data_IF_080721019426
#
_entry.id   IF_080721019426
#
_cell.length_a   1.000
_cell.length_b   1.000
_cell.length_c   1.000
_cell.angle_alpha   90.00
_cell.angle_beta   90.00
_cell.angle_gamma   90.00
#
_symmetry.space_group_name_H-M   'P 1'
#
loop_
_entity.id
_entity.type
_entity.pdbx_description
1 polymer ?
#
# COMPACT_ATOMS: atom_id res chain seq x y z
N UNK A 1 -3.43 -26.92 81.52
CA UNK A 1 -2.33 -27.55 82.09
C UNK A 1 -1.48 -27.10 81.14
N UNK A 2 -0.16 -26.06 81.17
CA UNK A 2 0.81 -26.63 80.87
C UNK A 2 1.38 -27.72 79.72
N UNK A 3 2.38 -26.96 78.78
CA UNK A 3 3.92 -26.25 78.87
C UNK A 3 3.94 -25.48 77.59
N UNK A 4 4.76 -24.73 77.52
CA UNK A 4 5.88 -23.93 77.50
C UNK A 4 7.23 -24.40 76.47
N UNK A 5 7.37 -23.32 75.87
CA UNK A 5 8.68 -23.68 75.10
C UNK A 5 9.35 -23.85 73.67
N UNK A 6 10.24 -23.18 73.10
CA UNK A 6 10.82 -22.12 73.36
C UNK A 6 11.17 -21.24 72.14
N UNK A 7 11.57 -20.05 72.52
CA UNK A 7 12.95 -19.10 71.73
C UNK A 7 13.76 -19.78 70.83
N UNK A 8 14.47 -19.92 69.59
CA UNK A 8 15.77 -19.92 69.69
C UNK A 8 16.42 -19.05 68.40
N UNK A 9 16.66 -17.65 68.50
CA UNK A 9 17.24 -16.75 67.78
C UNK A 9 18.87 -17.07 67.40
N UNK A 10 19.00 -17.45 66.07
CA UNK A 10 20.17 -17.47 65.52
C UNK A 10 20.37 -16.14 64.37
N UNK A 11 21.58 -15.83 65.34
CA UNK A 11 22.30 -14.13 64.99
C UNK A 11 23.47 -15.08 64.15
N UNK A 12 23.11 -14.50 62.35
CA UNK A 12 24.35 -14.80 61.73
C UNK A 12 25.04 -13.12 60.99
N UNK A 13 26.08 -13.16 61.54
CA UNK A 13 26.51 -11.48 61.26
C UNK A 13 26.75 -11.56 59.74
N UNK A 14 26.72 -10.86 58.80
CA UNK A 14 27.18 -10.11 57.59
C UNK A 14 28.37 -9.54 57.64
N UNK A 15 29.61 -10.58 56.56
CA UNK A 15 30.99 -9.99 56.56
C UNK A 15 30.30 -9.37 55.11
N UNK A 16 30.89 -8.39 54.96
CA UNK A 16 30.76 -7.48 53.78
C UNK A 16 32.03 -7.03 53.13
N UNK A 17 32.31 -8.28 51.84
CA UNK A 17 33.14 -7.85 50.98
C UNK A 17 33.12 -6.91 49.75
N UNK A 18 33.24 -5.74 49.64
CA UNK A 18 33.39 -4.79 48.74
C UNK A 18 34.44 -5.40 47.26
N UNK A 19 33.68 -6.06 46.13
CA UNK A 19 34.27 -6.01 44.75
C UNK A 19 33.53 -5.01 43.87
N UNK A 20 34.26 -4.31 44.01
CA UNK A 20 34.35 -3.12 43.19
C UNK A 20 33.98 -3.80 41.36
N UNK A 21 33.26 -4.44 40.96
CA UNK A 21 32.99 -5.06 39.52
C UNK A 21 32.96 -3.66 38.90
N UNK A 22 33.48 -3.70 37.54
CA UNK A 22 33.00 -2.72 36.65
C UNK A 22 31.70 -2.58 36.02
N UNK A 23 31.68 -1.53 36.08
CA UNK A 23 30.39 -1.17 35.21
C UNK A 23 30.91 -1.37 33.90
N UNK A 24 30.78 -2.52 33.17
CA UNK A 24 30.41 -2.54 31.89
C UNK A 24 29.25 -1.97 31.33
N UNK A 25 29.37 -0.92 30.22
CA UNK A 25 28.50 -0.41 29.73
C UNK A 25 28.35 -1.33 28.85
N UNK A 26 26.81 -1.90 29.02
CA UNK A 26 26.18 -2.37 27.97
C UNK A 26 25.95 -1.02 26.91
N UNK A 27 27.05 -1.66 25.75
CA UNK A 27 26.38 -0.86 24.57
C UNK A 27 24.70 -1.08 24.24
N UNK A 28 23.83 -0.39 24.33
CA UNK A 28 22.95 -0.44 23.28
C UNK A 28 23.10 -1.21 22.32
N UNK A 29 22.58 -2.23 22.17
CA UNK A 29 22.17 -3.10 21.01
C UNK A 29 20.39 -2.35 20.82
N UNK A 30 20.14 -1.57 20.14
CA UNK A 30 19.03 -1.42 19.59
C UNK A 30 18.19 -2.58 19.44
N UNK A 31 17.12 -3.62 20.07
CA UNK A 31 16.52 -4.52 19.72
C UNK A 31 15.53 -3.75 18.62
N UNK A 32 15.77 -4.57 17.32
CA UNK A 32 14.75 -4.30 16.37
C UNK A 32 13.49 -4.64 16.93
N UNK A 33 12.59 -3.25 16.86
CA UNK A 33 11.05 -3.59 16.56
C UNK A 33 10.50 -4.64 16.14
N UNK A 34 9.35 -5.34 16.11
CA UNK A 34 8.94 -6.43 16.45
C UNK A 34 7.92 -6.51 15.05
N UNK A 35 8.34 -6.55 13.74
CA UNK A 35 7.19 -6.56 12.71
C UNK A 35 6.67 -7.43 12.70
N UNK A 36 4.74 -7.46 12.93
CA UNK A 36 4.11 -8.49 12.43
C UNK A 36 3.03 -8.10 11.11
N UNK A 37 3.23 -8.89 10.24
CA UNK A 37 2.33 -9.13 8.90
C UNK A 37 1.25 -9.60 9.36
N UNK A 38 0.10 -8.88 9.05
CA UNK A 38 -0.94 -9.49 9.35
C UNK A 38 -1.68 -9.93 7.86
N UNK A 39 -2.02 -8.92 7.07
CA UNK A 39 -2.96 -8.83 5.53
C UNK A 39 -2.61 -9.44 4.39
N UNK A 40 -0.76 -8.79 4.03
CA UNK A 40 -0.02 -8.51 3.20
C UNK A 40 0.11 -9.77 3.06
N UNK A 41 0.35 -10.22 1.56
CA UNK A 41 0.84 -12.16 1.57
C UNK A 41 1.90 -11.97 0.77
N UNK A 42 2.49 -11.02 0.10
CA UNK A 42 3.67 -10.85 -0.67
C UNK A 42 5.01 -10.64 -0.01
N UNK A 43 5.00 -10.50 0.86
CA UNK A 43 6.26 -10.26 1.66
C UNK A 43 6.13 -11.11 3.35
N UNK A 44 7.10 -11.56 3.91
CA UNK A 44 7.06 -11.93 5.07
C UNK A 44 8.39 -11.47 6.07
N UNK A 45 8.21 -11.52 6.95
CA UNK A 45 9.63 -11.08 8.08
C UNK A 45 9.94 -12.11 9.49
N UNK A 46 11.17 -12.75 9.59
CA UNK A 46 11.39 -13.40 10.74
C UNK A 46 12.77 -12.57 11.23
N UNK A 47 12.89 -12.22 12.94
CA UNK A 47 14.25 -11.64 13.10
C UNK A 47 15.05 -12.78 13.74
N UNK A 48 16.37 -12.46 13.32
CA UNK A 48 17.27 -13.55 13.86
C UNK A 48 18.78 -12.91 14.53
N UNK A 49 18.64 -12.48 15.54
CA UNK A 49 19.67 -11.55 16.44
C UNK A 49 19.66 -10.55 15.76
N UNK A 50 21.05 -10.06 15.56
CA UNK A 50 20.72 -8.52 14.87
C UNK A 50 20.38 -8.39 13.59
N UNK A 51 19.97 -9.32 12.83
CA UNK A 51 19.71 -9.69 11.01
C UNK A 51 17.77 -9.65 11.46
N UNK A 52 17.49 -9.21 10.31
CA UNK A 52 15.92 -9.27 10.31
C UNK A 52 15.86 -9.82 8.42
N UNK A 53 15.44 -10.80 8.66
CA UNK A 53 15.16 -11.62 7.57
C UNK A 53 13.98 -11.25 6.73
N UNK A 54 13.93 -10.80 5.69
CA UNK A 54 13.16 -10.16 5.12
C UNK A 54 13.16 -11.13 3.38
N UNK A 55 11.63 -11.70 3.43
CA UNK A 55 11.14 -12.82 2.21
C UNK A 55 9.91 -12.47 1.39
N UNK A 56 10.65 -11.59 0.08
CA UNK A 56 9.41 -11.70 -0.66
C UNK A 56 8.87 -12.24 -1.66
N UNK A 57 7.79 -12.31 -2.02
CA UNK A 57 7.41 -13.30 -3.12
C UNK A 57 8.15 -15.14 -2.45
N UNK A 58 8.11 -15.39 -3.87
CA UNK A 58 9.04 -17.23 -3.73
C UNK A 58 10.61 -17.11 -4.09
N UNK A 59 11.14 -15.71 -4.11
CA UNK A 59 12.30 -16.01 -5.10
C UNK A 59 13.50 -14.71 -4.38
N UNK A 60 12.90 -14.03 -3.91
CA UNK A 60 13.64 -12.29 -3.03
C UNK A 60 13.96 -12.51 -1.81
N UNK A 61 15.07 -12.50 -1.42
CA UNK A 61 14.93 -12.74 0.04
C UNK A 61 16.63 -11.89 0.38
N UNK A 62 16.00 -10.95 1.59
CA UNK A 62 16.97 -9.73 2.03
C UNK A 62 17.33 -10.03 3.98
N UNK A 63 18.69 -9.81 4.01
CA UNK A 63 19.05 -9.45 4.90
C UNK A 63 19.10 -8.35 5.14
N UNK A 64 18.20 -7.45 6.15
CA UNK A 64 18.40 -6.14 6.40
C UNK A 64 19.29 -5.91 7.84
N UNK A 65 20.43 -5.67 7.89
CA UNK A 65 21.41 -5.65 9.40
C UNK A 65 21.92 -4.21 8.89
N UNK A 66 22.12 -3.83 10.77
CA UNK A 66 22.68 -2.28 11.01
C UNK A 66 23.70 -1.96 11.29
N UNK A 67 24.79 -3.07 11.29
CA UNK A 67 26.57 -3.37 11.38
C UNK A 67 27.01 -4.01 9.86
N UNK A 68 27.20 -3.11 8.95
CA UNK A 68 28.07 -3.60 7.75
C UNK A 68 29.09 -5.13 7.77
N UNK A 69 29.23 -5.02 9.17
CA UNK A 69 30.23 -6.15 9.67
C UNK A 69 29.79 -7.85 9.54
N UNK A 70 28.33 -7.02 9.71
CA UNK A 70 27.18 -8.42 9.70
C UNK A 70 27.28 -9.42 8.49
N UNK A 71 27.49 -10.40 8.80
CA UNK A 71 27.64 -11.39 7.80
C UNK A 71 26.10 -12.28 7.38
N UNK A 72 25.72 -11.87 6.53
CA UNK A 72 24.16 -12.54 6.06
C UNK A 72 24.29 -14.52 5.60
N UNK A 73 23.00 -14.38 6.36
CA UNK A 73 22.94 -15.72 5.71
C UNK A 73 23.05 -16.08 4.13
N UNK A 74 23.09 -17.71 3.87
CA UNK A 74 23.34 -17.86 2.48
C UNK A 74 21.94 -17.33 1.77
N UNK A 75 22.03 -17.85 0.80
CA UNK A 75 20.59 -17.08 -0.30
C UNK A 75 20.01 -15.78 -0.03
N UNK A 76 20.37 -14.96 0.87
CA UNK A 76 20.00 -13.60 1.41
C UNK A 76 20.82 -12.58 0.83
N UNK A 77 20.07 -11.35 0.28
CA UNK A 77 21.39 -10.33 0.03
C UNK A 77 21.11 -9.49 0.99
N UNK A 78 22.09 -8.95 1.33
CA UNK A 78 22.59 -7.99 2.35
C UNK A 78 22.20 -6.57 2.46
N UNK A 79 21.45 -6.41 2.86
CA UNK A 79 21.11 -4.58 2.63
C UNK A 79 21.43 -3.86 4.10
N UNK A 80 22.78 -2.57 4.12
CA UNK A 80 22.35 -2.20 5.32
C UNK A 80 21.11 -1.26 5.38
N UNK A 81 20.34 -1.02 6.56
CA UNK A 81 19.48 -0.29 6.99
C UNK A 81 19.92 0.87 8.40
N UNK A 82 19.88 1.85 8.58
CA UNK A 82 18.09 2.29 8.06
C UNK A 82 19.21 2.95 6.22
N UNK A 83 18.42 2.67 5.29
CA UNK A 83 18.63 3.74 3.68
C UNK A 83 18.56 4.81 3.75
N UNK A 84 19.59 5.51 3.60
CA UNK A 84 19.36 6.65 3.17
C UNK A 84 18.76 7.57 1.93
N UNK A 85 19.10 6.49 0.61
CA UNK A 85 18.77 7.22 -0.68
C UNK A 85 18.31 5.83 -1.30
N UNK A 86 16.85 6.33 -1.97
CA UNK A 86 15.94 4.93 -2.84
C UNK A 86 15.41 5.53 -4.06
N UNK A 87 15.19 5.33 -5.04
CA UNK A 87 14.55 5.11 -6.27
C UNK A 87 13.11 4.24 -5.96
N UNK A 88 12.18 4.83 -6.55
CA UNK A 88 10.56 4.56 -6.72
C UNK A 88 9.88 4.44 -7.77
N UNK A 89 9.58 3.16 -8.51
CA UNK A 89 9.66 3.48 -9.68
C UNK A 89 7.72 3.39 -10.02
N UNK A 90 7.41 3.41 -9.32
CA UNK A 90 5.46 3.69 -9.19
C UNK A 90 5.16 4.33 -8.08
N UNK A 91 3.82 5.24 -8.16
CA UNK A 91 3.49 6.17 -7.58
C UNK A 91 3.13 5.07 -6.05
N UNK A 92 2.49 4.08 -6.38
CA UNK A 92 2.39 3.10 -5.22
C UNK A 92 3.44 2.77 -4.38
N UNK A 93 4.66 3.01 -4.55
CA UNK A 93 6.10 2.94 -3.82
C UNK A 93 5.68 3.93 -2.90
N UNK A 94 5.88 5.33 -4.03
CA UNK A 94 6.39 6.71 -3.68
C UNK A 94 4.98 6.79 -2.29
N UNK A 95 3.88 6.56 -2.62
CA UNK A 95 3.13 6.35 -1.91
C UNK A 95 3.39 5.93 -0.09
N UNK A 96 4.06 4.79 -0.33
CA UNK A 96 4.80 4.90 1.27
C UNK A 96 5.54 5.55 2.04
N UNK A 97 6.34 6.23 1.26
CA UNK A 97 7.46 6.89 1.24
C UNK A 97 6.66 8.37 2.01
N UNK A 98 5.87 8.91 1.15
CA UNK A 98 4.94 9.88 1.87
C UNK A 98 3.97 10.14 3.07
N UNK A 99 3.02 8.85 2.87
CA UNK A 99 2.65 8.81 4.49
C UNK A 99 3.40 8.61 5.58
N UNK A 100 4.93 8.37 5.48
CA UNK A 100 5.58 7.92 6.55
C UNK A 100 6.66 9.15 6.73
N UNK A 101 6.12 10.40 5.65
CA UNK A 101 7.25 11.56 6.16
C UNK A 101 8.53 11.26 5.88
N UNK A 102 8.93 10.77 4.78
CA UNK A 102 10.42 10.05 4.33
C UNK A 102 10.72 10.46 3.10
N UNK A 103 10.25 11.73 2.50
CA UNK A 103 10.46 12.42 1.19
C UNK A 103 12.10 12.29 1.06
N UNK A 104 13.00 12.91 2.18
CA UNK A 104 14.42 12.91 1.84
C UNK A 104 14.98 11.68 1.43
N UNK A 105 14.68 10.94 1.63
CA UNK A 105 15.15 9.28 0.96
C UNK A 105 14.90 8.86 0.23
N UNK A 106 14.61 9.63 -0.53
CA UNK A 106 13.34 9.06 -2.25
C UNK A 106 14.65 10.45 -3.03
N UNK A 107 15.61 9.49 -3.76
CA UNK A 107 15.83 10.59 -4.85
C UNK A 107 16.04 10.43 -6.61
N UNK A 108 15.05 9.53 -6.86
CA UNK A 108 14.79 9.22 -7.51
C UNK A 108 13.69 8.65 -8.04
N UNK A 109 12.56 8.77 -9.03
CA UNK A 109 11.55 8.59 -9.47
C UNK A 109 11.06 8.44 -11.19
N UNK A 110 10.49 7.50 -11.71
CA UNK A 110 10.31 7.34 -13.41
C UNK A 110 9.12 8.32 -13.78
N UNK A 111 8.31 9.20 -13.50
CA UNK A 111 8.15 10.40 -14.06
C UNK A 111 6.90 11.23 -13.28
N UNK A 112 6.79 12.29 -13.84
CA UNK A 112 5.92 13.25 -12.58
C UNK A 112 4.12 13.70 -13.48
N UNK A 113 3.87 12.86 -14.77
CA UNK A 113 2.87 13.09 -15.54
C UNK A 113 1.55 13.37 -13.94
N UNK A 114 1.48 12.38 -13.47
CA UNK A 114 0.16 12.18 -12.24
C UNK A 114 0.78 12.50 -11.36
N UNK A 115 1.83 13.19 -11.29
CA UNK A 115 2.04 13.25 -9.47
C UNK A 115 1.40 14.39 -8.91
N UNK A 116 1.07 14.95 -8.06
CA UNK A 116 0.23 15.66 -7.13
C UNK A 116 0.77 16.29 -6.00
N UNK A 117 1.24 15.34 -5.29
CA UNK A 117 2.42 15.84 -4.11
C UNK A 117 3.09 16.83 -4.35
N UNK A 118 2.78 18.06 -3.80
CA UNK A 118 3.84 19.31 -4.38
C UNK A 118 5.03 19.01 -3.60
N UNK A 119 5.35 18.57 -1.89
CA UNK A 119 6.75 18.58 -1.80
C UNK A 119 7.34 17.95 -2.17
N UNK A 120 7.09 16.71 -3.46
CA UNK A 120 7.84 15.73 -4.11
C UNK A 120 7.88 16.82 -5.67
N UNK A 121 7.04 17.72 -6.25
CA UNK A 121 7.14 18.46 -6.95
C UNK A 121 8.28 19.36 -6.97
N UNK A 122 8.63 19.83 -5.65
CA UNK A 122 9.05 20.51 -5.46
C UNK A 122 10.54 20.06 -5.49
N UNK A 123 11.15 19.33 -5.07
CA UNK A 123 12.12 18.15 -4.77
C UNK A 123 13.04 18.05 -6.20
N UNK A 124 11.88 17.33 -7.01
CA UNK A 124 11.91 17.40 -9.02
C UNK A 124 12.49 18.65 -9.45
N UNK A 125 11.58 19.82 -9.12
CA UNK A 125 11.89 20.94 -9.60
C UNK A 125 13.38 21.89 -9.43
N UNK A 126 13.89 21.55 -8.30
CA UNK A 126 14.96 21.83 -7.42
C UNK A 126 16.40 20.77 -7.41
N UNK A 127 16.09 19.87 -7.90
CA UNK A 127 17.02 18.61 -8.58
C UNK A 127 17.16 17.51 -7.59
N UNK A 128 16.47 17.35 -6.33
CA UNK A 128 17.01 16.39 -4.74
C UNK A 128 16.13 15.00 -5.37
N UNK A 129 15.32 15.16 -6.42
CA UNK A 129 14.75 13.86 -6.88
C UNK A 129 14.94 14.38 -7.97
N UNK A 130 15.25 13.21 -9.06
CA UNK A 130 15.94 12.99 -10.28
C UNK A 130 14.77 12.07 -11.15
N UNK A 131 14.47 12.25 -12.31
CA UNK A 131 13.65 11.63 -13.50
C UNK A 131 14.82 10.81 -13.85
N UNK A 132 14.21 9.61 -13.80
CA UNK A 132 15.31 8.66 -13.99
C UNK A 132 15.12 7.49 -15.44
N UNK A 133 14.09 7.92 -16.32
CA UNK A 133 13.41 8.01 -17.06
C UNK A 133 12.27 7.19 -17.37
N UNK A 134 11.40 6.50 -18.33
CA UNK A 134 10.40 5.63 -18.03
C UNK A 134 10.73 3.93 -18.13
N UNK A 135 9.49 3.55 -18.12
CA UNK A 135 9.72 2.47 -18.37
C UNK A 135 10.29 1.10 -19.45
N UNK A 136 11.83 0.73 -19.27
CA UNK A 136 11.54 0.50 -20.51
C UNK A 136 13.37 1.30 -20.55
N UNK A 137 13.19 2.46 -20.75
CA UNK A 137 14.09 3.59 -21.20
C UNK A 137 14.52 4.17 -19.98
N UNK A 138 14.89 3.19 -19.14
CA UNK A 138 15.73 4.14 -17.89
C UNK A 138 17.49 4.58 -18.21
N UNK A 139 17.35 5.24 -17.58
CA UNK A 139 18.65 6.29 -17.85
C UNK A 139 19.92 6.01 -16.52
N UNK A 140 20.76 4.82 -17.04
CA UNK A 140 21.75 4.20 -16.38
C UNK A 140 22.46 5.15 -15.31
N UNK A 141 22.62 6.26 -16.07
CA UNK A 141 24.12 7.64 -15.88
C UNK A 141 23.05 8.26 -14.63
N UNK A 142 22.27 8.64 -14.72
CA UNK A 142 21.12 9.20 -13.94
C UNK A 142 20.94 8.38 -12.67
N UNK A 143 20.89 7.32 -12.87
CA UNK A 143 20.30 6.27 -11.35
C UNK A 143 21.80 6.52 -10.97
N UNK A 144 22.79 6.26 -11.47
CA UNK A 144 24.31 5.97 -10.74
C UNK A 144 24.57 7.14 -9.95
N UNK A 145 24.15 8.45 -10.62
CA UNK A 145 24.27 9.98 -9.89
C UNK A 145 23.37 9.95 -8.86
N UNK A 146 22.21 9.28 -8.64
CA UNK A 146 20.96 9.12 -7.93
C UNK A 146 22.21 8.70 -6.37
N UNK A 147 22.97 7.79 -7.07
CA UNK A 147 23.44 6.89 -6.15
C UNK A 147 22.95 6.04 -4.81
N UNK A 148 21.47 5.59 -5.21
CA UNK A 148 20.64 4.69 -4.85
C UNK A 148 21.56 3.62 -3.74
N UNK A 149 21.05 3.68 -2.17
CA UNK A 149 21.99 2.56 -1.75
C UNK A 149 20.52 1.18 -2.08
N UNK A 150 19.26 1.45 -2.25
CA UNK A 150 18.28 -0.06 -3.05
C UNK A 150 17.94 0.79 -3.94
N UNK A 151 17.16 0.23 -4.73
CA UNK A 151 15.85 0.64 -5.78
C UNK A 151 14.50 -0.33 -5.65
N UNK A 152 13.29 0.84 -5.09
CA UNK A 152 12.12 -0.46 -5.15
C UNK A 152 11.58 -0.65 -6.07
N UNK A 153 11.63 -1.85 -7.14
CA UNK A 153 11.00 -2.06 -8.57
C UNK A 153 9.74 -3.04 -8.41
N UNK A 154 8.81 -2.57 -9.77
CA UNK A 154 7.46 -3.44 -9.86
C UNK A 154 8.05 -4.48 -11.15
N UNK A 155 7.70 -6.12 -10.36
CA UNK A 155 8.66 -7.22 -11.70
C UNK A 155 7.32 -7.35 -12.67
N UNK A 156 5.93 -6.76 -12.68
CA UNK A 156 5.46 -6.82 -13.54
C UNK A 156 5.43 -5.99 -14.53
N UNK A 157 6.13 -4.32 -14.73
CA UNK A 157 6.60 -3.70 -15.48
C UNK A 157 7.22 -3.84 -17.17
N UNK A 158 6.69 -3.80 -17.85
CA UNK A 158 7.50 -4.09 -19.29
C UNK A 158 8.79 -3.38 -19.61
N UNK A 159 8.98 -4.37 -20.16
CA UNK A 159 10.95 -3.72 -20.95
C UNK A 159 11.76 -4.09 -19.60
N UNK A 160 11.15 -4.54 -18.31
CA UNK A 160 12.47 -5.22 -17.31
C UNK A 160 13.12 -4.18 -16.70
N UNK A 161 14.24 -4.08 -16.14
CA UNK A 161 15.40 -3.98 -15.52
C UNK A 161 16.89 -4.27 -15.67
N UNK A 162 16.63 -4.53 -16.95
CA UNK A 162 17.98 -5.31 -17.15
C UNK A 162 19.40 -4.40 -17.06
N UNK A 163 18.73 -2.99 -17.72
CA UNK A 163 20.10 -1.48 -17.65
C UNK A 163 20.59 -1.24 -16.41
N UNK A 164 19.69 -1.47 -15.26
CA UNK A 164 19.41 -1.22 -13.99
C UNK A 164 20.58 -2.13 -13.10
N UNK A 165 19.78 -3.58 -13.71
CA UNK A 165 21.03 -5.06 -12.89
C UNK A 165 22.07 -4.56 -13.03
N UNK A 166 22.50 -3.93 -14.25
CA UNK A 166 24.09 -4.25 -14.63
C UNK A 166 24.56 -3.19 -13.79
N UNK A 167 24.49 -2.05 -13.44
CA UNK A 167 24.74 -1.61 -12.28
C UNK A 167 25.40 -1.76 -11.51
N UNK A 168 25.01 -2.84 -10.65
CA UNK A 168 24.90 -3.46 -9.46
C UNK A 168 24.30 -3.34 -8.31
N UNK A 169 23.56 -1.68 -8.05
CA UNK A 169 22.78 -1.73 -7.20
C UNK A 169 21.57 -2.79 -6.64
N UNK A 170 21.59 -3.01 -5.62
CA UNK A 170 20.24 -4.30 -5.07
C UNK A 170 18.73 -3.38 -5.44
N UNK A 171 18.16 -4.38 -6.24
CA UNK A 171 17.09 -3.98 -6.46
C UNK A 171 15.96 -4.74 -5.98
N UNK A 172 15.26 -4.22 -5.09
CA UNK A 172 13.87 -4.68 -3.59
C UNK A 172 12.46 -4.55 -4.73
N UNK A 173 11.92 -5.94 -4.62
CA UNK A 173 10.84 -6.03 -5.60
C UNK A 173 9.59 -5.75 -4.31
N UNK A 174 8.94 -4.78 -5.01
CA UNK A 174 7.42 -4.44 -3.67
C UNK A 174 6.26 -4.86 -4.40
N UNK A 175 5.81 -5.66 -4.04
CA UNK A 175 4.43 -6.37 -4.83
C UNK A 175 3.54 -6.15 -4.08
N UNK A 176 2.81 -4.90 -3.49
CA UNK A 176 1.65 -4.83 -2.80
C UNK A 176 0.66 -4.12 -4.23
N UNK A 177 1.18 -4.01 -4.93
CA UNK A 177 0.23 -4.14 -6.23
C UNK A 177 -0.46 -5.22 -6.82
N UNK A 178 -0.22 -6.63 -5.84
CA UNK A 178 -0.91 -7.70 -6.32
C UNK A 178 -1.57 -8.17 -4.99
N UNK A 179 -1.52 -7.35 -3.70
CA UNK A 179 -2.12 -7.83 -2.82
C UNK A 179 -3.94 -7.63 -2.98
N UNK A 180 -4.86 -8.58 -2.89
CA UNK A 180 -6.21 -8.71 -3.11
C UNK A 180 -6.61 -8.07 -2.10
N UNK A 181 -6.19 -7.83 -0.82
CA UNK A 181 -7.01 -7.49 0.64
C UNK A 181 -6.60 -6.23 0.47
N UNK A 182 -7.44 -4.83 0.74
CA UNK A 182 -7.23 -3.66 0.63
C UNK A 182 -5.99 -3.35 1.94
N UNK A 183 -6.09 -4.10 3.04
CA UNK A 183 -5.13 -3.68 4.30
C UNK A 183 -4.12 -4.68 3.95
N UNK A 184 -3.86 -5.73 3.29
CA UNK A 184 -2.71 -6.39 2.57
C UNK A 184 -1.61 -5.52 1.89
N UNK A 185 -2.74 -4.72 1.04
CA UNK A 185 -1.50 -3.39 0.06
C UNK A 185 -1.48 -2.11 0.99
N UNK A 186 -2.15 -2.18 2.14
CA UNK A 186 -1.92 -0.71 2.92
C UNK A 186 -0.36 -1.08 3.82
N UNK A 187 -0.45 -2.29 4.21
CA UNK A 187 0.32 -3.23 5.48
C UNK A 187 1.98 -2.78 4.87
N UNK A 188 1.91 -2.94 3.26
CA UNK A 188 3.54 -2.62 2.58
C UNK A 188 4.46 -1.46 3.19
N UNK A 189 3.37 -0.45 3.93
CA UNK A 189 3.69 0.42 4.73
C UNK A 189 4.92 0.31 5.97
N UNK A 190 4.55 -1.21 6.58
CA UNK A 190 5.64 -1.57 7.62
C UNK A 190 7.32 -2.25 6.71
N UNK A 191 6.62 -2.62 5.18
CA UNK A 191 7.88 -3.12 4.61
C UNK A 191 8.65 -2.17 4.60
N UNK A 192 7.95 -0.91 4.10
CA UNK A 192 9.07 0.62 3.47
C UNK A 192 9.33 0.71 4.63
N UNK A 193 9.15 1.05 6.15
CA UNK A 193 9.25 1.24 7.18
C UNK A 193 10.77 0.01 7.89
N UNK A 194 10.98 -0.94 7.64
CA UNK A 194 11.76 -1.77 7.74
C UNK A 194 13.31 -1.38 7.20
N UNK A 195 13.02 -0.66 6.12
CA UNK A 195 14.38 -0.61 5.01
C UNK A 195 14.34 1.25 5.63
N UNK A 196 13.78 1.86 6.20
CA UNK A 196 13.99 3.34 6.57
C UNK A 196 14.23 3.63 7.97
N UNK A 197 14.30 2.67 8.64
CA UNK A 197 14.13 2.85 10.36
C UNK A 197 12.67 3.51 10.64
N UNK A 198 11.79 3.26 10.44
CA UNK A 198 10.56 3.83 11.09
C UNK A 198 9.44 2.91 11.01
N UNK A 199 9.95 1.38 11.38
CA UNK A 199 9.08 0.60 11.94
C UNK A 199 7.66 0.78 12.84
N UNK A 200 8.11 1.47 13.79
CA UNK A 200 7.41 1.90 14.58
C UNK A 200 5.72 3.01 14.34
N UNK A 201 6.78 3.71 13.79
CA UNK A 201 5.72 4.81 12.82
C UNK A 201 4.87 4.14 11.74
N UNK A 202 5.37 3.22 10.94
CA UNK A 202 4.20 2.30 10.39
C UNK A 202 3.54 1.84 10.87
N UNK A 203 4.06 0.96 11.64
CA UNK A 203 2.90 0.45 12.96
C UNK A 203 1.84 0.76 13.30
N UNK A 204 2.42 2.42 13.62
CA UNK A 204 1.33 3.32 14.21
C UNK A 204 0.16 3.24 13.18
N UNK A 205 0.72 3.90 12.21
CA UNK A 205 -0.17 4.56 10.89
C UNK A 205 -0.88 3.23 10.60
N UNK A 206 -0.28 2.35 10.27
CA UNK A 206 -1.21 1.24 9.91
C UNK A 206 -2.25 0.78 10.62
N UNK A 207 -1.79 0.65 12.36
CA UNK A 207 -3.02 -0.08 12.68
C UNK A 207 -4.21 1.58 12.21
N UNK A 208 -3.41 2.43 12.67
CA UNK A 208 -4.62 3.56 12.70
C UNK A 208 -5.62 3.46 11.30
N UNK A 209 -5.19 2.72 10.16
CA UNK A 209 -5.69 2.50 9.17
C UNK A 209 -6.52 1.62 9.11
N UNK A 210 -6.38 0.48 9.38
CA UNK A 210 -6.59 -1.00 9.88
C UNK A 210 -8.13 -0.84 11.37
N UNK A 211 -7.85 0.16 12.13
CA UNK A 211 -8.94 0.42 12.76
C UNK A 211 -10.63 1.03 12.38
N UNK A 212 -9.79 1.90 11.22
CA UNK A 212 -10.83 2.77 10.45
C UNK A 212 -11.55 1.91 9.56
N UNK A 213 -10.90 1.30 8.84
CA UNK A 213 -10.93 0.51 7.72
C UNK A 213 -12.05 -1.01 8.25
N UNK A 214 -11.71 -1.60 9.01
CA UNK A 214 -12.96 -2.44 9.73
C UNK A 214 -14.00 -2.14 11.04
N UNK A 215 -14.24 -0.85 11.36
CA UNK A 215 -15.25 -0.32 11.73
C UNK A 215 -16.20 -0.15 11.04
N UNK A 216 -16.04 1.03 9.16
CA UNK A 216 -16.30 0.96 8.83
C UNK A 216 -16.82 -0.12 7.66
N UNK A 217 -16.18 -1.24 7.43
CA UNK A 217 -16.54 -2.47 7.13
C UNK A 217 -17.79 -3.01 7.70
N UNK A 218 -17.71 -3.70 9.43
CA UNK A 218 -18.37 -3.53 9.85
C UNK A 218 -19.76 -2.94 10.01
N UNK A 219 -20.09 -2.04 10.34
CA UNK A 219 -21.39 -0.65 9.97
C UNK A 219 -21.89 -1.30 8.61
N UNK A 220 -20.96 -1.40 7.77
CA UNK A 220 -21.61 -1.89 6.47
C UNK A 220 -22.16 -3.14 6.09
N UNK A 221 -21.34 -3.91 6.96
CA UNK A 221 -21.89 -5.71 6.82
C UNK A 221 -23.27 -5.92 7.48
N UNK A 222 -23.76 -4.99 7.60
CA UNK A 222 -25.04 -4.95 8.59
C UNK A 222 -26.43 -4.60 7.98
N UNK A 223 -25.77 -3.61 6.80
CA UNK A 223 -27.07 -2.96 5.89
C UNK A 223 -27.56 -4.12 5.78
N UNK A 224 -29.31 -3.77 5.46
CA UNK A 224 -29.86 -4.89 4.87
C UNK A 224 -30.31 -4.55 3.14
N UNK A 225 -29.95 -4.00 2.92
CA UNK A 225 -29.97 -3.69 1.31
C UNK A 225 -28.91 -3.35 0.52
N UNK A 226 -28.44 -3.75 -0.14
CA UNK A 226 -26.90 -4.06 -0.61
C UNK A 226 -27.25 -3.63 -2.27
N UNK A 227 -26.99 -2.65 -2.54
CA UNK A 227 -26.79 -1.99 -3.72
C UNK A 227 -26.05 -2.78 -4.71
N UNK A 228 -26.54 -2.81 -6.21
CA UNK A 228 -25.90 -3.75 -6.94
C UNK A 228 -24.85 -2.87 -7.86
N UNK A 229 -23.36 -2.87 -8.03
CA UNK A 229 -22.40 -2.51 -8.49
C UNK A 229 -21.81 -3.26 -10.00
N UNK A 230 -21.54 -1.99 -11.30
CA UNK A 230 -20.35 -2.44 -11.97
C UNK A 230 -19.55 -1.70 -12.15
N UNK A 231 -18.36 -2.10 -13.04
CA UNK A 231 -17.36 -1.62 -12.99
C UNK A 231 -16.94 -1.52 -14.12
N UNK A 232 -15.55 -0.64 -14.59
CA UNK A 232 -14.96 -0.65 -15.94
C UNK A 232 -15.41 0.14 -17.25
N UNK A 233 -14.95 0.39 -18.55
CA UNK A 233 -15.69 1.28 -19.22
C UNK A 233 -15.15 0.77 -20.73
N UNK A 234 -15.88 0.89 -22.14
CA UNK A 234 -15.26 0.30 -22.88
C UNK A 234 -13.77 1.23 -23.32
N UNK A 235 -13.13 0.53 -24.09
CA UNK A 235 -11.24 0.41 -24.68
C UNK A 235 -11.30 0.05 -24.98
N UNK A 236 -10.81 0.61 -26.84
CA UNK A 236 -10.48 -0.21 -27.40
C UNK A 236 -11.35 -1.32 -28.03
N UNK A 237 -12.95 -1.15 -27.91
CA UNK A 237 -13.54 -2.01 -28.35
C UNK A 237 -13.63 -2.95 -27.83
N UNK A 238 -12.81 -3.41 -26.38
CA UNK A 238 -13.45 -4.36 -24.84
C UNK A 238 -14.08 -3.73 -23.94
N UNK A 239 -14.50 -4.14 -23.28
CA UNK A 239 -14.97 -3.69 -22.17
C UNK A 239 -13.84 -4.52 -20.60
N UNK A 240 -13.23 -3.12 -20.24
CA UNK A 240 -12.24 -3.56 -19.34
C UNK A 240 -12.64 -3.79 -17.71
N UNK A 241 -13.43 -4.36 -17.20
CA UNK A 241 -13.47 -4.85 -15.97
C UNK A 241 -12.73 -5.36 -15.08
N UNK A 242 -12.88 -5.54 -13.64
CA UNK A 242 -12.39 -6.15 -12.79
C UNK A 242 -12.63 -7.12 -12.77
N UNK A 243 -11.90 -8.88 -12.28
CA UNK A 243 -12.57 -9.80 -11.62
C UNK A 243 -13.33 -9.96 -9.86
N UNK A 244 -13.99 -11.07 -10.22
CA UNK A 244 -14.77 -11.51 -8.86
C UNK A 244 -13.98 -11.37 -7.87
N UNK A 245 -12.47 -11.60 -7.70
CA UNK A 245 -11.75 -11.73 -6.73
C UNK A 245 -10.61 -10.59 -6.62
N UNK A 246 -10.98 -9.52 -7.41
CA UNK A 246 -9.81 -8.24 -7.41
C UNK A 246 -10.21 -7.72 -5.81
N UNK A 247 -9.02 -6.83 -6.09
CA UNK A 247 -9.15 -6.22 -4.74
C UNK A 247 -10.53 -4.96 -4.52
N UNK A 248 -10.69 -4.40 -6.05
CA UNK A 248 -12.08 -3.97 -5.90
C UNK A 248 -12.77 -4.05 -5.53
N UNK A 249 -13.29 -5.04 -6.24
CA UNK A 249 -14.42 -6.04 -6.01
C UNK A 249 -14.27 -6.34 -4.61
N UNK A 250 -13.35 -6.54 -3.83
CA UNK A 250 -13.75 -6.72 -2.03
C UNK A 250 -13.64 -5.10 -1.20
N UNK A 251 -13.12 -4.20 -1.82
CA UNK A 251 -13.58 -3.03 -1.74
C UNK A 251 -15.28 -2.93 -1.77
N UNK A 252 -16.05 -3.02 -2.77
CA UNK A 252 -17.28 -3.23 -2.93
C UNK A 252 -17.77 -3.86 -1.82
N UNK A 253 -17.97 -4.89 -2.07
CA UNK A 253 -17.88 -5.76 -0.92
C UNK A 253 -18.32 -5.86 0.56
N UNK A 254 -16.77 -5.17 0.74
CA UNK A 254 -16.46 -4.08 2.23
C UNK A 254 -17.25 -2.93 2.02
N UNK A 255 -18.10 -2.45 1.47
CA UNK A 255 -18.80 -1.16 1.34
C UNK A 255 -20.34 -1.50 1.54
N UNK A 256 -20.17 -2.91 1.41
CA UNK A 256 -22.21 -3.25 1.53
C UNK A 256 -22.83 -3.29 0.38
N UNK A 257 -21.54 -3.38 -1.00
CA UNK A 257 -22.82 -3.71 -2.19
C UNK A 257 -22.12 -4.86 -2.57
N UNK A 258 -22.65 -5.13 -4.06
CA UNK A 258 -22.67 -6.75 -4.54
C UNK A 258 -21.95 -6.31 -6.00
N UNK A 259 -21.14 -6.74 -5.94
CA UNK A 259 -20.33 -6.49 -7.71
C UNK A 259 -21.20 -7.47 -8.73
N UNK A 260 -21.47 -7.20 -9.45
CA UNK A 260 -22.06 -8.06 -10.83
C UNK A 260 -21.00 -9.01 -11.50
N UNK A 261 -19.97 -8.87 -11.27
CA UNK A 261 -18.93 -10.35 -11.96
C UNK A 261 -18.50 -11.27 -10.47
N UNK A 262 -19.06 -12.15 -10.53
CA UNK A 262 -18.66 -12.98 -9.27
C UNK A 262 -18.19 -14.26 -9.37
N UNK A 263 -17.20 -13.99 -10.21
CA UNK A 263 -16.41 -15.31 -10.60
C UNK A 263 -14.95 -15.18 -9.55
N UNK A 264 -13.86 -15.70 -9.72
CA UNK A 264 -13.09 -16.70 -9.17
C UNK A 264 -11.84 -15.40 -9.67
N UNK A 265 -11.67 -14.64 -11.01
CA UNK A 265 -10.44 -14.16 -11.19
C UNK A 265 -10.08 -13.02 -10.56
N UNK A 266 -9.12 -12.91 -10.24
CA UNK A 266 -8.07 -11.72 -9.51
C UNK A 266 -7.30 -10.43 -10.29
N UNK A 267 -7.94 -10.79 -11.67
CA UNK A 267 -7.12 -9.45 -12.92
C UNK A 267 -7.86 -8.97 -13.45
N UNK A 268 -7.90 -7.92 -14.12
CA UNK A 268 -8.77 -7.67 -15.18
C UNK A 268 -8.85 -8.44 -16.31
N UNK A 269 -10.30 -8.18 -16.97
CA UNK A 269 -10.39 -8.71 -18.01
C UNK A 269 -11.00 -7.90 -18.70
N UNK A 270 -10.53 -8.38 -20.55
CA UNK A 270 -11.15 -7.52 -21.27
C UNK A 270 -12.86 -8.29 -21.93
N UNK A 271 -13.94 -7.97 -21.68
CA UNK A 271 -15.06 -8.55 -22.37
C UNK A 271 -15.70 -7.86 -23.08
N UNK A 272 -16.52 -8.18 -24.39
CA UNK A 272 -17.08 -8.12 -25.16
C UNK A 272 -18.41 -7.02 -24.22
N UNK A 273 -19.08 -5.77 -25.19
CA UNK A 273 -20.01 -4.98 -24.86
C UNK A 273 -21.01 -6.12 -23.75
N UNK A 274 -21.95 -6.83 -25.08
CA UNK A 274 -22.56 -7.48 -25.52
C UNK A 274 -22.73 -8.28 -24.01
N UNK A 275 -21.46 -9.23 -23.55
CA UNK A 275 -21.79 -9.90 -22.18
C UNK A 275 -21.60 -9.08 -20.93
N UNK A 276 -20.83 -8.35 -21.14
CA UNK A 276 -20.92 -6.92 -19.74
C UNK A 276 -22.50 -6.26 -19.61
N UNK A 277 -22.94 -5.94 -21.04
CA UNK A 277 -24.04 -5.44 -20.75
C UNK A 277 -25.27 -6.39 -20.15
N UNK A 278 -24.84 -7.91 -20.45
CA UNK A 278 -25.90 -8.52 -19.86
C UNK A 278 -25.86 -8.90 -18.35
N UNK A 279 -24.57 -8.52 -18.06
CA UNK A 279 -24.25 -8.62 -16.65
C UNK A 279 -24.65 -7.25 -15.44
N UNK A 280 -24.89 -6.32 -16.63
CA UNK A 280 -24.45 -4.71 -15.39
C UNK A 280 -25.84 -4.36 -16.01
N UNK A 281 -27.01 -4.39 -17.18
CA UNK A 281 -27.50 -3.19 -17.30
C UNK A 281 -28.76 -2.98 -16.48
N UNK A 282 -28.85 -3.84 -15.69
CA UNK A 282 -29.76 -3.63 -14.40
C UNK A 282 -29.03 -3.02 -12.59
N UNK A 283 -27.57 -3.32 -12.88
CA UNK A 283 -26.79 -2.86 -12.12
C UNK A 283 -26.83 -1.23 -11.31
N UNK A 284 -27.28 -1.14 -9.84
CA UNK A 284 -27.90 0.81 -9.59
C UNK A 284 -26.78 1.51 -9.76
N UNK A 285 -25.66 0.96 -9.92
CA UNK A 285 -23.92 1.75 -9.55
C UNK A 285 -23.59 1.58 -10.45
N UNK A 286 -22.60 2.20 -11.26
CA UNK A 286 -21.59 2.46 -12.09
C UNK A 286 -20.33 3.05 -11.89
N UNK A 287 -18.99 2.29 -11.59
CA UNK A 287 -17.80 3.11 -11.14
C UNK A 287 -17.04 3.06 -12.23
N UNK A 288 -16.67 4.37 -12.81
CA UNK A 288 -15.32 4.27 -13.49
C UNK A 288 -14.22 5.40 -13.16
N UNK A 289 -13.09 4.84 -13.55
CA UNK A 289 -11.65 5.22 -13.15
C UNK A 289 -10.96 5.45 -14.74
N UNK A 290 -10.91 7.08 -15.21
CA UNK A 290 -10.29 6.98 -16.01
C UNK A 290 -9.10 8.17 -15.87
N UNK A 291 -8.64 8.71 -16.90
CA UNK A 291 -7.50 9.68 -17.17
C UNK A 291 -8.50 11.18 -18.36
N UNK A 292 -9.41 11.15 -18.28
CA UNK A 292 -10.21 12.03 -18.64
C UNK A 292 -9.78 13.84 -18.55
N UNK A 293 -9.28 14.45 -20.26
CA UNK A 293 -8.74 15.63 -20.56
C UNK A 293 -9.97 16.83 -20.14
N UNK A 294 -9.94 17.65 -18.97
CA UNK A 294 -11.38 17.97 -18.69
C UNK A 294 -12.51 17.83 -17.78
N UNK A 295 -13.79 18.36 -18.12
CA UNK A 295 -14.49 17.72 -17.11
C UNK A 295 -15.58 16.57 -17.80
N UNK A 296 -15.39 15.51 -17.05
CA UNK A 296 -15.98 14.49 -17.91
C UNK A 296 -17.44 14.60 -17.27
N UNK A 297 -18.35 14.13 -18.35
CA UNK A 297 -19.58 14.44 -18.02
C UNK A 297 -20.63 13.03 -18.29
N UNK A 298 -21.86 12.70 -18.30
CA UNK A 298 -22.78 11.76 -19.00
C UNK A 298 -22.61 11.88 -20.62
N UNK A 299 -22.67 13.11 -21.30
CA UNK A 299 -22.35 13.48 -22.36
C UNK A 299 -21.48 13.24 -23.01
N UNK A 300 -20.46 13.31 -22.11
CA UNK A 300 -18.85 12.79 -22.58
C UNK A 300 -18.96 10.90 -22.96
N UNK A 301 -19.61 10.61 -22.18
CA UNK A 301 -19.75 9.12 -21.35
C UNK A 301 -20.57 7.86 -22.23
N UNK A 302 -21.79 9.17 -22.92
CA UNK A 302 -22.18 8.64 -23.98
C UNK A 302 -21.81 8.95 -25.60
N UNK A 303 -20.89 10.19 -25.41
CA UNK A 303 -20.20 9.99 -26.80
C UNK A 303 -18.78 9.29 -27.07
N UNK A 304 -18.20 8.49 -25.39
CA UNK A 304 -17.43 7.18 -26.30
C UNK A 304 -17.83 6.70 -26.05
N UNK A 305 -19.55 5.95 -25.66
CA UNK A 305 -19.46 4.62 -26.54
C UNK A 305 -21.54 5.04 -26.32
N UNK A 306 -22.24 5.42 -27.55
CA UNK A 306 -23.69 5.72 -27.19
C UNK A 306 -24.54 4.54 -26.31
N UNK A 307 -24.02 3.39 -26.50
CA UNK A 307 -24.65 2.14 -25.94
C UNK A 307 -24.48 2.46 -24.62
N UNK A 308 -23.58 3.07 -24.01
CA UNK A 308 -23.36 3.57 -22.56
C UNK A 308 -24.80 4.04 -21.82
N UNK A 309 -26.38 4.67 -22.58
CA UNK A 309 -26.96 4.54 -22.18
C UNK A 309 -28.19 4.03 -21.76
N UNK A 310 -28.46 3.15 -22.52
CA UNK A 310 -28.78 1.88 -22.14
C UNK A 310 -28.72 1.28 -20.66
N UNK A 311 -27.77 1.51 -19.94
CA UNK A 311 -27.46 1.30 -18.59
C UNK A 311 -28.05 2.04 -17.39
N UNK A 312 -29.08 0.89 -16.53
CA UNK A 312 -29.83 1.74 -15.14
C UNK A 312 -29.43 2.76 -14.97
N UNK A 313 -28.05 2.49 -14.34
CA UNK A 313 -26.94 3.37 -13.13
C UNK A 313 -26.71 4.65 -14.34
N UNK A 314 -26.76 4.54 -15.74
CA UNK A 314 -26.75 5.66 -16.75
C UNK A 314 -27.46 6.77 -16.12
N UNK A 315 -28.94 6.17 -16.47
CA UNK A 315 -30.17 6.70 -16.79
C UNK A 315 -30.44 7.22 -15.65
N UNK A 316 -30.56 6.77 -14.31
CA UNK A 316 -30.54 7.21 -13.32
C UNK A 316 -29.43 8.25 -12.47
N UNK A 317 -28.55 8.47 -13.54
CA UNK A 317 -27.49 9.54 -13.03
C UNK A 317 -26.86 9.06 -11.47
N UNK A 318 -26.19 7.52 -11.49
CA UNK A 318 -25.85 6.46 -10.55
C UNK A 318 -24.37 6.26 -11.28
N UNK A 319 -23.68 7.22 -11.94
CA UNK A 319 -22.24 6.79 -12.49
C UNK A 319 -21.30 7.58 -11.08
N UNK A 320 -20.68 6.82 -10.75
CA UNK A 320 -19.63 6.70 -9.42
C UNK A 320 -18.06 7.17 -10.61
N UNK A 321 -18.00 8.27 -10.06
CA UNK A 321 -16.81 8.79 -11.26
C UNK A 321 -15.25 9.36 -10.44
N UNK A 322 -14.18 9.00 -10.55
CA UNK A 322 -12.91 9.52 -10.76
C UNK A 322 -11.93 9.79 -11.99
N UNK A 323 -11.56 10.74 -11.81
CA UNK A 323 -10.55 10.91 -12.81
C UNK A 323 -9.31 11.55 -12.53
N UNK A 324 -8.34 10.34 -12.80
CA UNK A 324 -6.67 9.99 -12.14
C UNK A 324 -5.76 11.60 -12.53
N UNK A 325 -6.64 12.46 -13.99
CA UNK A 325 -5.51 13.48 -13.51
C UNK A 325 -5.88 14.75 -13.07
N UNK A 326 -6.88 14.63 -11.72
CA UNK A 326 -7.75 15.48 -11.22
C UNK A 326 -7.57 15.45 -9.89
N UNK A 327 -7.13 14.13 -9.25
CA UNK A 327 -7.40 13.21 -8.41
C UNK A 327 -5.80 12.34 -8.28
N UNK A 328 -5.27 12.59 -6.80
CA UNK A 328 -3.97 12.01 -6.64
C UNK A 328 -4.43 10.45 -6.00
N UNK A 329 -5.44 9.54 -7.13
CA UNK A 329 -5.47 8.31 -6.69
C UNK A 329 -4.62 7.33 -6.02
N UNK A 330 -3.29 6.97 -7.02
CA UNK A 330 -2.08 6.46 -7.24
C UNK A 330 -1.47 6.51 -6.16
N UNK A 331 -1.90 8.07 -5.52
CA UNK A 331 -0.24 8.63 -4.56
C UNK A 331 -1.15 8.06 -3.05
N UNK A 332 -2.40 7.93 -2.71
CA UNK A 332 -3.05 7.69 -1.64
C UNK A 332 -3.95 6.70 -1.54
N UNK A 333 -4.92 6.22 -2.52
CA UNK A 333 -5.46 5.31 -2.13
C UNK A 333 -5.15 4.06 -1.76
N UNK A 334 -3.32 3.42 -2.50
CA UNK A 334 -2.67 2.41 -1.87
C UNK A 334 -2.53 2.22 -0.52
N UNK A 335 -2.34 3.37 -0.02
CA UNK A 335 -1.70 3.71 1.81
C UNK A 335 -2.95 3.89 2.66
N UNK A 336 -4.15 4.49 2.06
CA UNK A 336 -5.50 4.95 2.73
C UNK A 336 -6.52 3.81 2.14
N UNK A 337 -7.00 3.10 1.90
CA UNK A 337 -7.89 2.04 1.77
C UNK A 337 -8.96 2.19 2.59
N UNK A 338 -8.58 2.95 3.81
CA UNK A 338 -10.14 3.22 4.59
C UNK A 338 -10.47 4.35 4.25
N UNK A 339 -10.19 5.40 3.47
CA UNK A 339 -10.59 6.63 2.95
C UNK A 339 -11.42 6.18 2.09
N UNK A 340 -10.83 5.19 0.78
CA UNK A 340 -11.34 4.53 -0.44
C UNK A 340 -12.83 4.20 0.42
N UNK A 341 -12.90 3.40 0.67
CA UNK A 341 -13.78 2.65 1.62
C UNK A 341 -14.55 3.22 1.44
N UNK A 342 -14.63 4.39 2.52
CA UNK A 342 -15.40 5.44 3.06
C UNK A 342 -16.06 6.22 1.66
N UNK A 343 -15.19 6.61 0.77
CA UNK A 343 -15.91 7.08 -0.52
C UNK A 343 -17.00 6.19 -1.06
N UNK A 344 -17.12 4.93 -1.26
CA UNK A 344 -18.06 3.80 -1.42
C UNK A 344 -19.15 4.04 -0.29
N UNK A 345 -18.95 3.64 0.85
CA UNK A 345 -19.96 3.59 1.99
C UNK A 345 -20.61 4.73 1.59
N UNK A 346 -19.71 6.34 1.67
CA UNK A 346 -21.01 7.46 1.78
C UNK A 346 -21.82 7.73 0.48
N UNK A 347 -21.36 6.49 -1.07
CA UNK A 347 -22.58 6.84 -2.20
C UNK A 347 -23.22 5.77 -1.96
N UNK A 348 -22.91 4.33 -1.63
CA UNK A 348 -23.71 3.52 -1.15
C UNK A 348 -24.94 3.43 -0.28
N UNK A 349 -24.65 4.00 0.86
CA UNK A 349 -24.74 3.87 2.29
C UNK A 349 -24.72 5.23 3.53
N UNK A 350 -25.27 6.25 2.98
CA UNK A 350 -24.93 7.79 3.06
C UNK A 350 -25.11 7.88 4.62
N UNK A 351 -26.74 7.13 5.51
CA UNK A 351 -26.54 7.35 6.31
C UNK A 351 -25.43 6.52 7.84
N UNK A 352 -23.93 6.03 6.98
CA UNK A 352 -23.12 5.35 7.96
C UNK A 352 -22.17 6.47 7.90
N UNK A 353 -22.06 7.47 6.96
CA UNK A 353 -21.22 8.69 7.35
C UNK A 353 -21.64 9.97 7.83
N UNK A 354 -21.04 10.55 8.15
CA UNK A 354 -21.65 12.02 8.41
C UNK A 354 -21.80 12.84 7.30
N UNK A 355 -23.30 13.72 7.83
CA UNK A 355 -23.62 14.29 6.71
C UNK A 355 -22.82 15.43 5.70
N UNK A 356 -21.38 15.81 6.49
CA UNK A 356 -20.98 16.60 5.57
C UNK A 356 -19.98 16.13 5.26
N UNK A 357 -19.56 14.83 4.94
CA UNK A 357 -18.60 13.98 4.30
C UNK A 357 -18.23 14.43 2.93
N UNK A 358 -17.15 14.92 2.91
CA UNK A 358 -16.33 14.91 1.49
C UNK A 358 -15.40 13.72 0.80
N UNK A 359 -16.56 12.94 -0.46
CA UNK A 359 -15.37 12.16 -0.95
C UNK A 359 -13.77 12.42 -1.53
N UNK A 360 -12.67 11.75 -1.06
CA UNK A 360 -11.86 11.96 -1.84
C UNK A 360 -11.22 11.75 -3.05
N UNK A 361 -11.94 10.65 -3.25
CA UNK A 361 -11.33 9.81 -4.68
C UNK A 361 -12.71 10.02 -5.62
N UNK A 362 -13.86 9.40 -4.91
CA UNK A 362 -15.13 9.14 -6.00
C UNK A 362 -16.39 10.09 -5.40
N UNK A 363 -17.04 10.49 -6.20
CA UNK A 363 -18.29 10.79 -6.07
C UNK A 363 -19.56 10.76 -7.50
N UNK A 364 -20.97 10.82 -7.53
CA UNK A 364 -21.42 10.30 -8.19
C UNK A 364 -20.83 11.85 -9.08
N UNK A 365 -21.11 11.26 -10.39
CA UNK A 365 -20.71 12.07 -11.80
C UNK A 365 -22.26 12.95 -11.79
N UNK A 366 -21.74 14.18 -12.10
CA UNK A 366 -22.53 15.52 -12.49
C UNK A 366 -23.57 15.36 -14.01
#
# INVERSE_FOLDING_TARGET
MKKFLGFIAVLVLLCACSTQGDKQAKSGADSMEEVTVKYATGFSVRDSADIRLVDVGKKDHFALVHDEATVAPEGYVKVKVPIERTICMTSLQLSNFTILDAHDVVKGITGTKNLFNEDIKARVKDGRIVKIGMEGEFDPEVVMAANPDVIFISPSKRGGYDAIKEIGITLVPHLGYKELDPLGQAEWIKFIGMFIGKEKEAAEIFAGIESRYNELKEKAAKVEQRPTVTSGEMHYGNWHAVGGKNYLAQIFRDAGADYVINDDETSGEDLEFEKMYALSANADYWRILNSYQGDFSYEALKASEPRNEMFKAFKEKKVIYCNMKQTPYYEIAPVKPDVLLKDFVAIFHPELVEKDYQPTFYRLLQ
#
